data_IF_811012446387
#
_entry.id   IF_811012446387
#
_cell.length_a   1.000
_cell.length_b   1.000
_cell.length_c   1.000
_cell.angle_alpha   90.00
_cell.angle_beta   90.00
_cell.angle_gamma   90.00
#
_symmetry.space_group_name_H-M   'P 1'
#
loop_
_entity.id
_entity.type
_entity.pdbx_description
1 polymer ?
#
# COMPACT_ATOMS: atom_id res chain seq x y z
N UNK A 1 -39.27 -22.31 8.37
CA UNK A 1 -38.18 -21.38 8.90
C UNK A 1 -38.16 -20.72 9.90
N UNK A 2 -37.41 -21.26 11.06
CA UNK A 2 -37.16 -20.20 12.17
C UNK A 2 -35.87 -19.04 12.16
N UNK A 3 -35.76 -18.29 13.21
CA UNK A 3 -35.30 -17.17 13.71
C UNK A 3 -33.27 -17.82 13.41
N UNK A 4 -33.07 -19.23 14.00
CA UNK A 4 -32.29 -20.22 14.09
C UNK A 4 -31.70 -20.31 12.19
N UNK A 5 -32.36 -20.19 11.48
CA UNK A 5 -31.90 -21.05 10.07
C UNK A 5 -31.44 -19.91 9.08
N UNK A 6 -31.42 -18.45 9.80
CA UNK A 6 -31.09 -17.46 9.29
C UNK A 6 -29.28 -17.35 9.02
N UNK A 7 -29.08 -16.56 8.29
CA UNK A 7 -27.68 -16.72 8.10
C UNK A 7 -27.02 -15.63 9.01
N UNK A 8 -25.85 -16.18 9.07
CA UNK A 8 -24.66 -15.17 10.01
C UNK A 8 -25.29 -13.75 9.07
N UNK A 9 -25.68 -12.45 9.65
CA UNK A 9 -25.41 -10.99 9.29
C UNK A 9 -23.88 -10.29 9.79
N UNK A 10 -22.98 -9.75 8.51
CA UNK A 10 -21.78 -8.99 8.80
C UNK A 10 -21.99 -7.70 8.31
N UNK A 11 -21.44 -6.57 9.14
CA UNK A 11 -21.56 -5.14 8.57
C UNK A 11 -21.16 -5.06 7.57
N UNK A 12 -21.43 -4.20 6.83
CA UNK A 12 -21.46 -4.10 4.83
C UNK A 12 -21.01 -2.55 5.17
N UNK A 13 -19.92 -1.81 5.18
CA UNK A 13 -19.69 -0.29 4.52
C UNK A 13 -19.22 -0.50 3.07
N UNK A 14 -19.66 1.21 3.00
CA UNK A 14 -18.87 1.24 1.62
C UNK A 14 -17.95 2.91 1.43
N UNK A 15 -17.04 2.74 0.88
CA UNK A 15 -16.23 4.08 0.79
C UNK A 15 -15.63 4.21 -0.70
N UNK A 16 -16.35 5.27 -1.50
CA UNK A 16 -15.71 5.55 -2.75
C UNK A 16 -16.27 4.47 -4.20
N UNK A 17 -17.42 3.88 -3.78
CA UNK A 17 -17.84 2.78 -4.49
C UNK A 17 -17.12 1.09 -4.37
N UNK A 18 -16.12 1.14 -3.12
CA UNK A 18 -15.33 -0.17 -2.29
C UNK A 18 -16.36 -0.31 -1.51
N UNK A 19 -16.51 -1.74 -1.72
CA UNK A 19 -17.14 -2.59 -0.50
C UNK A 19 -16.15 -3.12 0.77
N UNK A 20 -16.83 -2.71 1.88
CA UNK A 20 -15.86 -3.42 2.69
C UNK A 20 -16.89 -4.34 3.88
N UNK A 21 -16.37 -5.59 4.16
CA UNK A 21 -17.10 -6.20 4.86
C UNK A 21 -15.81 -6.75 6.60
N UNK A 22 -16.60 -6.87 7.41
CA UNK A 22 -15.85 -7.30 8.87
C UNK A 22 -16.58 -8.87 9.69
N UNK A 23 -15.88 -9.27 9.98
CA UNK A 23 -16.53 -10.15 10.80
C UNK A 23 -16.50 -9.65 12.32
N UNK A 24 -15.92 -8.94 12.22
CA UNK A 24 -16.42 -8.25 14.09
C UNK A 24 -16.86 -6.78 13.65
N UNK A 25 -17.81 -6.24 14.95
CA UNK A 25 -18.49 -4.86 14.52
C UNK A 25 -17.67 -4.18 14.96
N UNK A 26 -16.78 -3.40 13.75
CA UNK A 26 -15.87 -2.83 14.57
C UNK A 26 -16.08 -1.41 13.66
N UNK A 27 -15.73 -0.10 14.54
CA UNK A 27 -15.55 1.13 13.65
C UNK A 27 -14.89 1.94 12.30
N UNK A 28 -16.06 1.26 11.47
CA UNK A 28 -15.53 1.38 9.84
C UNK A 28 -15.24 2.95 9.09
N UNK A 29 -16.25 3.54 10.17
CA UNK A 29 -15.42 5.57 9.97
C UNK A 29 -14.29 5.30 10.44
N UNK A 30 -13.58 4.98 11.89
CA UNK A 30 -12.09 5.19 12.32
C UNK A 30 -11.46 4.46 11.36
N UNK A 31 -11.74 3.13 10.61
CA UNK A 31 -10.72 3.23 10.43
C UNK A 31 -10.37 3.33 8.48
N UNK A 32 -11.20 4.20 7.37
CA UNK A 32 -10.82 4.63 6.87
C UNK A 32 -10.41 6.01 6.69
N UNK A 33 -10.99 6.96 8.10
CA UNK A 33 -11.35 8.12 8.46
C UNK A 33 -9.13 8.71 7.91
N UNK A 34 -8.69 8.23 8.07
CA UNK A 34 -7.24 8.26 8.23
C UNK A 34 -6.73 8.62 6.17
N UNK A 35 -7.46 7.81 5.59
CA UNK A 35 -7.51 7.23 4.17
C UNK A 35 -8.35 8.68 3.57
N UNK A 36 -9.62 8.68 3.80
CA UNK A 36 -10.55 10.09 3.29
C UNK A 36 -10.34 11.29 3.36
N UNK A 37 -9.55 11.84 4.92
CA UNK A 37 -9.15 13.06 5.04
C UNK A 37 -7.90 13.01 4.23
N UNK A 38 -7.24 12.26 3.23
CA UNK A 38 -6.15 13.06 2.38
C UNK A 38 -6.18 12.39 0.91
N UNK A 39 -6.78 11.62 0.79
CA UNK A 39 -7.67 11.01 -0.45
C UNK A 39 -9.03 11.61 -1.53
N UNK A 40 -10.08 11.81 0.13
CA UNK A 40 -11.72 11.73 -0.22
C UNK A 40 -11.76 12.64 -0.87
N UNK A 41 -11.10 13.85 -1.43
CA UNK A 41 -11.16 14.86 -2.26
C UNK A 41 -11.06 14.14 -4.18
N UNK A 42 -10.64 13.12 -4.01
CA UNK A 42 -10.15 12.72 -5.37
C UNK A 42 -11.48 12.18 -5.93
N UNK A 43 -11.65 11.72 -6.95
CA UNK A 43 -12.82 11.80 -7.42
C UNK A 43 -13.03 9.82 -7.96
N UNK A 44 -12.75 9.32 -6.88
CA UNK A 44 -12.09 7.75 -7.23
C UNK A 44 -13.63 6.80 -7.82
N UNK A 45 -14.61 7.57 -7.34
CA UNK A 45 -16.02 6.75 -7.83
C UNK A 45 -15.82 7.06 -9.08
N UNK A 46 -15.75 7.38 -9.49
CA UNK A 46 -15.57 7.85 -11.47
C UNK A 46 -14.31 7.21 -12.13
N UNK A 47 -13.04 6.40 -11.02
CA UNK A 47 -12.36 5.98 -11.55
C UNK A 47 -12.49 4.39 -12.63
N UNK A 48 -12.18 4.20 -13.46
CA UNK A 48 -12.90 3.39 -14.73
C UNK A 48 -11.50 2.23 -14.16
N UNK A 49 -12.22 0.82 -13.48
CA UNK A 49 -11.31 -0.12 -13.48
C UNK A 49 -10.56 -0.79 -15.09
N UNK A 50 -9.47 -0.86 -14.74
CA UNK A 50 -8.82 -1.28 -15.97
C UNK A 50 -8.07 -2.44 -15.66
N UNK A 51 -8.98 -3.65 -16.60
CA UNK A 51 -8.64 -4.82 -16.27
C UNK A 51 -7.24 -5.27 -16.79
N UNK A 52 -6.65 -4.72 -17.90
CA UNK A 52 -4.93 -4.58 -18.35
C UNK A 52 -4.18 -4.81 -17.58
N UNK A 53 -4.70 -4.10 -16.43
CA UNK A 53 -3.69 -3.36 -15.07
C UNK A 53 -4.35 -4.89 -14.24
N UNK A 54 -5.00 -5.81 -13.75
CA UNK A 54 -5.01 -6.93 -12.76
C UNK A 54 -3.62 -7.85 -13.33
N UNK A 55 -3.39 -7.77 -11.69
CA UNK A 55 -2.09 -8.97 -12.27
C UNK A 55 -2.19 -9.96 -10.66
N UNK A 56 -1.60 -10.76 -10.66
CA UNK A 56 -1.82 -11.71 -9.41
C UNK A 56 -0.76 -12.42 -9.96
N UNK A 57 0.59 -12.19 -8.86
CA UNK A 57 1.84 -13.01 -8.25
C UNK A 57 2.13 -13.85 -7.08
N UNK A 58 2.41 -14.92 -7.03
CA UNK A 58 2.88 -15.56 -6.25
C UNK A 58 3.96 -15.48 -5.63
N UNK A 59 4.43 -15.61 -4.80
CA UNK A 59 6.15 -14.93 -3.70
C UNK A 59 6.38 -16.26 -2.69
N UNK A 60 7.61 -16.82 -2.77
CA UNK A 60 8.15 -17.84 -2.09
C UNK A 60 8.29 -17.07 -0.78
N UNK A 61 7.49 -16.22 0.10
CA UNK A 61 7.97 -15.68 1.06
C UNK A 61 6.45 -15.56 1.70
N UNK A 62 6.79 -15.23 3.22
CA UNK A 62 5.60 -14.93 3.95
C UNK A 62 5.18 -13.73 4.30
N UNK A 63 4.14 -13.62 4.54
CA UNK A 63 3.50 -12.43 4.10
C UNK A 63 3.44 -11.04 4.90
N UNK A 64 4.51 -11.04 5.89
CA UNK A 64 4.72 -10.12 6.98
C UNK A 64 6.21 -9.74 6.05
N UNK A 65 6.71 -10.18 5.65
CA UNK A 65 8.08 -9.94 4.90
C UNK A 65 7.93 -8.85 3.50
N UNK A 66 6.70 -9.28 2.64
CA UNK A 66 6.29 -8.49 2.19
C UNK A 66 5.52 -7.33 2.30
N UNK A 67 5.17 -7.37 3.08
CA UNK A 67 4.21 -5.68 4.18
C UNK A 67 5.88 -5.03 5.02
N UNK A 68 6.65 -5.93 5.38
CA UNK A 68 7.79 -5.62 5.87
C UNK A 68 8.48 -4.13 4.39
N UNK A 69 8.75 -4.94 3.79
CA UNK A 69 9.27 -4.54 2.08
C UNK A 69 8.38 -3.38 2.02
N UNK A 70 7.35 -3.28 1.94
CA UNK A 70 6.40 -2.33 1.27
C UNK A 70 6.49 -1.34 2.53
N UNK A 71 6.59 -1.30 3.65
CA UNK A 71 6.54 -0.16 4.79
C UNK A 71 7.25 0.93 5.19
N UNK A 72 8.65 0.53 4.46
CA UNK A 72 9.56 1.35 4.75
C UNK A 72 10.32 2.02 2.73
N UNK A 73 10.23 2.84 2.80
CA UNK A 73 11.01 3.31 1.92
C UNK A 73 12.86 3.56 1.25
N UNK A 74 13.18 2.96 2.67
CA UNK A 74 14.61 2.34 2.81
C UNK A 74 15.49 1.99 1.54
N UNK A 75 14.83 0.81 1.17
CA UNK A 75 15.38 0.17 -0.07
C UNK A 75 15.40 0.84 -1.46
N UNK A 76 14.58 1.62 -1.21
CA UNK A 76 14.35 2.78 -2.71
C UNK A 76 15.98 2.17 -3.86
N UNK A 77 16.43 3.30 -2.73
CA UNK A 77 17.70 3.95 -3.24
C UNK A 77 18.53 2.07 -3.91
N UNK A 78 18.29 1.28 -3.52
CA UNK A 78 19.58 0.37 -3.62
C UNK A 78 19.11 -0.74 -4.16
N UNK A 79 17.29 -0.68 -4.34
CA UNK A 79 16.73 -1.92 -5.21
C UNK A 79 16.26 -1.30 -6.61
N UNK A 80 15.26 -0.47 -6.50
CA UNK A 80 14.15 0.58 -7.19
C UNK A 80 14.84 1.61 -7.77
N UNK A 81 16.18 1.46 -8.97
CA UNK A 81 16.66 2.86 -9.71
C UNK A 81 16.03 3.46 -10.54
N UNK A 82 15.56 3.33 -10.97
CA UNK A 82 13.84 3.92 -11.90
C UNK A 82 12.74 4.78 -10.69
N UNK A 83 13.03 4.02 -9.71
CA UNK A 83 12.07 5.01 -8.62
C UNK A 83 12.65 5.92 -7.72
N UNK A 84 13.58 5.94 -7.84
CA UNK A 84 14.21 6.49 -6.76
C UNK A 84 15.45 7.63 -8.19
N UNK A 85 14.94 8.05 -9.37
CA UNK A 85 15.14 8.82 -10.20
C UNK A 85 13.94 9.85 -9.84
N UNK A 86 12.82 9.69 -10.06
CA UNK A 86 11.64 9.94 -9.85
C UNK A 86 11.09 10.76 -8.43
N UNK A 87 11.43 9.65 -7.57
CA UNK A 87 11.28 10.20 -6.04
C UNK A 87 12.05 11.24 -4.99
N UNK A 88 11.92 11.99 -4.83
CA UNK A 88 12.99 13.00 -3.79
C UNK A 88 12.74 12.04 -2.60
N UNK A 89 13.63 11.34 -2.54
CA UNK A 89 14.67 10.30 -1.16
C UNK A 89 14.34 11.23 0.04
N UNK A 90 14.76 12.07 0.38
CA UNK A 90 14.72 13.03 1.14
C UNK A 90 13.55 14.02 1.92
N UNK A 91 12.93 13.91 0.80
CA UNK A 91 11.48 14.67 0.97
C UNK A 91 10.31 13.41 1.71
N UNK A 92 10.88 11.64 1.09
CA UNK A 92 9.45 10.79 1.46
C UNK A 92 9.49 10.77 2.94
N UNK A 93 8.01 10.58 3.41
CA UNK A 93 7.77 10.31 5.12
C UNK A 93 6.84 9.25 4.91
N UNK A 94 6.97 9.09 6.41
CA UNK A 94 6.32 8.05 6.73
C UNK A 94 5.03 8.77 7.91
N UNK A 95 3.39 8.25 8.09
CA UNK A 95 2.20 8.79 8.72
C UNK A 95 2.19 7.28 9.69
N UNK A 96 1.97 7.21 10.85
CA UNK A 96 1.74 6.07 11.40
C UNK A 96 0.00 6.34 11.86
N UNK A 97 -1.26 5.42 11.49
CA UNK A 97 -2.33 5.65 12.64
C UNK A 97 -2.78 4.45 13.05
N UNK A 98 -3.65 4.25 13.62
CA UNK A 98 -5.01 3.10 13.95
C UNK A 98 -5.03 2.20 13.13
N UNK A 99 -4.32 0.62 12.99
CA UNK A 99 -4.10 -0.04 11.99
C UNK A 99 -4.02 0.20 10.37
N UNK A 100 -3.00 1.18 10.24
CA UNK A 100 -2.04 1.41 9.16
C UNK A 100 -1.06 2.35 9.35
N UNK A 101 -0.41 2.68 8.03
CA UNK A 101 0.43 3.42 7.61
C UNK A 101 0.39 4.46 6.44
N UNK A 102 0.57 5.50 6.37
CA UNK A 102 0.45 6.15 5.07
C UNK A 102 2.15 6.24 5.25
N UNK A 103 3.07 5.98 3.15
CA UNK A 103 4.13 6.29 3.36
C UNK A 103 3.63 7.90 2.20
N UNK A 104 4.19 8.87 2.30
CA UNK A 104 3.99 10.10 0.92
C UNK A 104 5.64 10.08 0.27
N UNK A 105 5.21 9.82 -0.95
CA UNK A 105 6.67 10.33 -2.18
C UNK A 105 6.20 11.33 -2.65
N UNK A 106 7.64 12.11 -2.33
CA UNK A 106 7.76 13.14 -2.82
C UNK A 106 8.09 13.41 -4.44
N UNK A 107 7.59 14.13 -5.49
CA UNK A 107 8.54 13.87 -6.92
C UNK A 107 9.61 14.81 -6.60
N UNK A 108 10.81 14.55 -7.07
CA UNK A 108 11.77 15.51 -8.25
C UNK A 108 11.47 16.06 -9.09
N UNK A 109 12.47 16.79 -9.19
CA UNK A 109 11.81 18.04 -10.02
C UNK A 109 11.42 17.62 -11.90
N UNK A 110 10.43 18.34 -12.14
CA UNK A 110 9.97 17.71 -13.52
C UNK A 110 9.07 16.70 -13.75
N UNK A 111 8.81 16.06 -12.56
CA UNK A 111 8.03 14.38 -12.27
C UNK A 111 6.63 14.81 -12.13
N UNK A 112 6.06 13.69 -12.49
CA UNK A 112 4.60 14.42 -12.49
C UNK A 112 4.06 14.41 -10.44
N UNK A 113 2.93 15.16 -10.41
CA UNK A 113 2.48 15.05 -9.14
C UNK A 113 1.38 15.70 -8.99
N UNK A 114 0.24 15.10 -7.95
CA UNK A 114 -0.84 15.52 -7.64
C UNK A 114 -1.17 17.31 -7.59
N UNK A 115 -2.06 17.96 -8.07
CA UNK A 115 -2.56 19.27 -8.19
C UNK A 115 -3.42 19.39 -7.15
N UNK A 116 -2.85 19.32 -6.08
CA UNK A 116 -3.79 19.45 -4.41
C UNK A 116 -4.58 20.55 -4.15
N UNK A 117 -5.96 20.39 -4.12
CA UNK A 117 -6.63 21.68 -3.51
C UNK A 117 -5.96 22.47 -2.15
N UNK A 118 -6.28 23.64 -2.26
CA UNK A 118 -5.58 24.85 -1.46
C UNK A 118 -5.84 24.93 -0.03
N UNK A 119 -7.09 23.72 0.46
CA UNK A 119 -7.43 23.31 2.05
C UNK A 119 -6.65 22.20 2.17
N UNK A 120 -6.17 20.97 1.01
CA UNK A 120 -5.66 19.94 1.67
C UNK A 120 -4.48 20.26 2.45
N UNK A 121 -3.96 19.06 3.84
CA UNK A 121 -2.68 19.03 4.43
C UNK A 121 -1.46 19.07 3.80
N UNK A 122 -1.29 18.67 2.68
CA UNK A 122 -0.22 18.96 1.51
C UNK A 122 0.18 20.00 1.17
N UNK A 123 -1.00 20.85 1.00
CA UNK A 123 -0.86 21.71 -0.68
C UNK A 123 0.44 22.42 -0.20
N UNK A 124 1.18 22.80 -1.18
CA UNK A 124 2.29 23.10 -2.02
C UNK A 124 3.26 22.52 -2.06
N UNK A 125 2.76 21.26 -1.99
CA UNK A 125 4.06 20.10 -1.87
C UNK A 125 4.05 19.61 -3.25
N UNK A 126 5.02 18.39 -3.65
CA UNK A 126 5.00 17.68 -5.18
C UNK A 126 4.83 16.74 -4.53
N UNK A 127 3.48 16.12 -4.29
CA UNK A 127 3.38 15.23 -3.63
C UNK A 127 3.08 13.85 -4.92
N UNK A 128 4.02 13.00 -5.21
CA UNK A 128 4.15 12.09 -6.86
C UNK A 128 3.15 10.95 -6.26
N UNK A 129 2.93 10.50 -5.03
CA UNK A 129 1.91 9.12 -4.44
C UNK A 129 1.80 9.16 -3.26
N UNK A 130 0.55 8.73 -3.03
CA UNK A 130 0.14 8.15 -1.20
C UNK A 130 -0.13 6.90 -1.01
N UNK A 131 1.02 6.36 -0.41
CA UNK A 131 1.09 4.84 -0.10
C UNK A 131 0.49 4.71 1.09
N UNK A 132 -1.03 3.45 0.65
CA UNK A 132 -1.61 3.34 2.32
C UNK A 132 -0.96 1.75 2.45
N UNK A 133 -0.91 1.29 3.72
CA UNK A 133 -1.46 -0.20 3.98
C UNK A 133 -2.34 0.13 5.14
N UNK A 134 -2.89 -0.43 5.00
CA UNK A 134 -4.06 -0.72 5.92
C UNK A 134 -4.22 -2.80 6.45
N UNK A 135 -4.41 -2.64 7.88
CA UNK A 135 -4.34 -3.87 8.40
C UNK A 135 -5.43 -4.48 7.78
N UNK A 136 -5.39 -6.00 7.67
CA UNK A 136 -4.00 -6.96 7.83
C UNK A 136 -2.75 -6.79 6.66
N UNK A 137 -3.59 -6.68 5.10
CA UNK A 137 -2.98 -6.52 4.09
C UNK A 137 -3.73 -6.10 2.81
N UNK A 138 -4.33 -5.00 2.80
CA UNK A 138 -5.20 -4.02 2.11
C UNK A 138 -3.66 -2.33 2.01
N UNK A 139 -3.36 -2.58 0.79
CA UNK A 139 -2.74 -1.35 0.23
C UNK A 139 -3.58 -0.67 -1.33
N UNK A 140 -3.16 0.57 -0.66
CA UNK A 140 -4.10 1.55 -1.66
C UNK A 140 -3.16 2.66 -1.86
N UNK A 141 -2.08 2.79 -3.35
CA UNK A 141 -1.79 3.20 -3.88
C UNK A 141 -2.46 4.45 -4.66
N UNK A 142 -2.07 5.55 -4.66
CA UNK A 142 -2.74 6.63 -5.24
C UNK A 142 -1.98 7.48 -5.62
N UNK A 143 -1.39 7.40 -7.20
CA UNK A 143 -0.72 8.11 -7.96
C UNK A 143 -2.15 9.23 -9.08
N UNK A 144 -1.23 10.38 -9.87
CA UNK A 144 -1.66 11.09 -10.42
C UNK A 144 -2.59 10.67 -11.82
N UNK A 145 -2.45 9.03 -12.38
CA UNK A 145 -3.64 8.73 -13.09
C UNK A 145 -4.44 7.87 -12.41
N UNK A 146 -4.37 7.59 -11.28
CA UNK A 146 -5.24 6.76 -10.59
C UNK A 146 -5.16 6.38 -9.28
N UNK A 147 -5.52 4.90 -8.88
CA UNK A 147 -5.26 4.15 -7.93
C UNK A 147 -4.95 2.80 -8.27
N UNK A 148 -3.56 1.80 -7.83
CA UNK A 148 -3.55 0.63 -7.87
C UNK A 148 -4.27 0.08 -6.20
N UNK A 149 -4.62 -1.13 -5.81
CA UNK A 149 -5.26 -1.32 -4.91
C UNK A 149 -4.34 -2.92 -5.12
N UNK A 150 -4.22 -3.24 -3.73
CA UNK A 150 -3.21 -4.54 -3.60
C UNK A 150 -3.53 -5.14 -2.48
N UNK A 151 -3.94 -6.21 -2.78
CA UNK A 151 -4.59 -7.57 -1.65
C UNK A 151 -3.03 -8.33 -1.54
N UNK A 152 -2.98 -8.20 -0.18
CA UNK A 152 -1.99 -9.63 0.33
C UNK A 152 -2.64 -10.33 1.31
N UNK A 153 -2.61 -11.56 0.24
CA UNK A 153 -3.07 -12.82 0.72
C UNK A 153 -1.91 -14.32 0.78
N UNK A 154 -2.12 -14.40 2.33
CA UNK A 154 -1.48 -15.20 2.48
C UNK A 154 -1.91 -16.75 2.59
N UNK A 155 -1.54 -17.75 1.86
CA UNK A 155 -1.63 -19.03 1.05
C UNK A 155 -0.69 -19.82 2.32
N UNK A 156 0.65 -19.35 2.87
CA UNK A 156 1.09 -20.33 3.39
C UNK A 156 1.96 -19.64 4.65
N UNK A 157 2.73 -20.34 5.25
CA UNK A 157 3.92 -19.46 5.96
C UNK A 157 4.66 -19.00 5.36
N UNK A 158 5.02 -20.05 4.32
CA UNK A 158 6.07 -19.29 3.51
C UNK A 158 6.14 -18.86 1.69
N UNK A 159 4.44 -18.94 1.44
CA UNK A 159 3.94 -18.39 0.59
C UNK A 159 3.06 -17.44 0.51
N UNK A 160 2.76 -16.39 -0.22
CA UNK A 160 1.91 -15.28 -0.47
C UNK A 160 1.38 -15.38 -1.39
N UNK A 161 -0.10 -14.47 -2.00
CA UNK A 161 -0.36 -14.09 -3.52
C UNK A 161 -0.57 -12.72 -3.19
N UNK A 162 0.20 -12.23 -4.17
CA UNK A 162 -0.38 -10.45 -4.10
C UNK A 162 -1.10 -10.25 -5.54
N UNK A 163 -2.39 -9.86 -5.26
CA UNK A 163 -3.17 -9.31 -6.54
C UNK A 163 -3.62 -7.93 -6.65
N UNK A 164 -3.48 -7.17 -7.77
CA UNK A 164 -3.70 -5.65 -8.21
C UNK A 164 -4.83 -5.55 -8.82
N UNK A 165 -5.29 -4.40 -8.74
CA UNK A 165 -6.22 -3.95 -9.59
C UNK A 165 -5.80 -2.74 -9.71
N UNK A 166 -6.20 -2.50 -11.35
CA UNK A 166 -5.89 -0.82 -11.39
C UNK A 166 -6.92 -0.20 -11.40
N UNK A 167 -7.51 0.75 -11.29
CA UNK A 167 -8.04 2.15 -11.39
C UNK A 167 -7.68 3.79 -11.58
N UNK A 168 -8.14 4.10 -13.69
CA UNK A 168 -7.42 5.11 -14.35
C UNK A 168 -8.38 6.01 -14.17
N UNK A 169 -8.19 7.22 -13.35
CA UNK A 169 -8.57 8.27 -13.00
C UNK A 169 -8.65 9.37 -14.39
N UNK A 170 -7.41 9.18 -14.84
CA UNK A 170 -6.85 9.94 -15.85
C UNK A 170 -5.71 9.47 -16.66
N UNK A 171 -5.74 8.49 -18.03
CA UNK A 171 -5.39 7.99 -18.32
C UNK A 171 -4.05 8.79 -18.99
N UNK A 172 -3.97 9.89 -19.16
CA UNK A 172 -2.82 10.96 -19.95
C UNK A 172 -1.84 10.78 -18.92
N UNK A 173 -1.72 10.13 -18.23
CA UNK A 173 -1.04 10.63 -17.05
C UNK A 173 -0.27 8.71 -16.97
N UNK A 174 -0.86 7.47 -17.34
CA UNK A 174 -0.52 6.82 -17.56
C UNK A 174 1.12 6.50 -17.75
N UNK A 175 1.80 5.59 -17.13
CA UNK A 175 3.30 4.94 -17.35
C UNK A 175 4.53 6.11 -17.56
N UNK A 176 4.16 7.05 -16.20
CA UNK A 176 4.82 8.29 -15.78
C UNK A 176 4.39 8.06 -14.40
N UNK A 177 6.01 9.18 -13.38
CA UNK A 177 6.28 9.36 -12.36
C UNK A 177 6.33 8.02 -11.95
N UNK A 178 5.91 8.22 -10.35
CA UNK A 178 6.42 6.98 -9.24
C UNK A 178 4.81 5.83 -9.68
N UNK A 179 3.71 5.79 -10.39
CA UNK A 179 3.42 5.30 -10.95
C UNK A 179 3.57 4.67 -12.11
N UNK A 180 4.63 4.70 -12.74
CA UNK A 180 4.56 4.49 -14.14
C UNK A 180 4.62 2.96 -14.75
N UNK A 181 6.02 2.46 -13.76
CA UNK A 181 6.34 1.25 -14.18
C UNK A 181 5.99 -0.30 -12.92
N UNK A 182 5.60 -0.17 -12.93
CA UNK A 182 4.15 -0.96 -11.46
C UNK A 182 5.06 -2.90 -11.70
N UNK A 183 4.95 -2.73 -12.73
CA UNK A 183 5.57 -4.43 -13.02
C UNK A 183 6.94 -4.62 -12.67
N UNK A 184 7.91 -3.52 -13.06
CA UNK A 184 9.03 -3.54 -13.10
C UNK A 184 9.09 -3.78 -11.09
N UNK A 185 8.99 -2.33 -11.06
CA UNK A 185 9.20 -2.57 -9.10
C UNK A 185 8.58 -3.73 -8.44
N UNK A 186 7.46 -4.30 -8.70
CA UNK A 186 7.01 -5.64 -8.30
C UNK A 186 8.26 -6.66 -8.44
N UNK A 187 8.67 -6.86 -10.02
CA UNK A 187 9.73 -8.01 -9.75
C UNK A 187 10.74 -7.90 -8.75
N UNK A 188 11.26 -6.64 -8.52
CA UNK A 188 12.49 -6.30 -7.78
C UNK A 188 12.20 -6.60 -6.65
N UNK A 189 10.95 -6.32 -5.99
CA UNK A 189 10.60 -6.43 -4.64
C UNK A 189 10.35 -7.95 -4.22
N UNK A 190 9.68 -8.45 -5.16
CA UNK A 190 9.84 -10.20 -5.27
C UNK A 190 10.96 -10.65 -5.01
N UNK A 191 12.12 -10.09 -5.59
CA UNK A 191 13.43 -11.15 -5.98
C UNK A 191 13.66 -10.85 -4.19
N UNK A 192 13.79 -9.10 -3.58
CA UNK A 192 14.21 -8.87 -2.49
C UNK A 192 13.95 -9.86 -1.27
N UNK A 193 12.67 -9.66 -1.18
CA UNK A 193 11.31 -10.34 -0.43
C UNK A 193 11.70 -11.49 -0.38
N UNK A 194 12.22 -12.78 -1.11
CA UNK A 194 12.31 -14.11 -1.31
C UNK A 194 13.74 -14.35 -0.64
N UNK A 195 14.15 -13.35 -1.19
CA UNK A 195 16.05 -13.40 -0.73
C UNK A 195 15.72 -13.43 1.05
N UNK A 196 15.03 -12.30 1.04
CA UNK A 196 14.75 -12.17 3.16
C UNK A 196 14.57 -13.52 3.74
N UNK A 197 13.35 -13.94 3.44
CA UNK A 197 12.81 -15.61 3.34
C UNK A 197 14.07 -16.48 3.71
N UNK A 198 14.77 -16.50 2.76
CA UNK A 198 15.92 -17.32 3.06
C UNK A 198 16.57 -17.16 4.33
N UNK A 199 16.85 -16.08 4.24
CA UNK A 199 17.44 -15.49 5.13
C UNK A 199 17.14 -15.27 6.98
N UNK A 200 16.05 -15.33 6.80
CA UNK A 200 15.05 -14.97 7.78
C UNK A 200 15.16 -16.81 8.88
N UNK A 201 15.43 -17.49 7.35
CA UNK A 201 15.23 -19.22 7.67
C UNK A 201 16.55 -19.62 8.13
N UNK A 202 17.34 -18.92 8.05
CA UNK A 202 18.92 -19.16 8.36
C UNK A 202 18.79 -19.29 9.67
N UNK A 203 19.52 -20.60 9.89
CA UNK A 203 20.08 -21.09 11.69
C UNK A 203 20.92 -19.92 12.15
N UNK A 204 21.81 -19.15 10.97
CA UNK A 204 22.40 -17.65 11.66
C UNK A 204 21.65 -16.73 12.09
N UNK A 205 20.49 -16.87 11.45
CA UNK A 205 19.14 -15.38 11.87
C UNK A 205 18.82 -15.11 13.32
N UNK A 206 19.38 -14.36 13.83
CA UNK A 206 19.11 -14.37 15.65
C UNK A 206 17.86 -13.52 15.85
N UNK A 207 18.21 -12.00 15.05
CA UNK A 207 16.68 -10.68 14.57
C UNK A 207 17.35 -9.91 13.83
N UNK A 208 16.30 -9.19 13.45
CA UNK A 208 16.83 -7.59 12.98
C UNK A 208 16.78 -6.55 13.32
N UNK A 209 17.21 -5.60 13.02
CA UNK A 209 17.29 -3.96 13.57
C UNK A 209 16.61 -3.41 12.83
N UNK A 210 15.83 -2.29 13.78
CA UNK A 210 14.83 -1.23 12.51
C UNK A 210 16.09 -0.14 12.52
N UNK A 211 15.56 0.67 11.42
CA UNK A 211 16.00 1.89 11.54
C UNK A 211 15.13 2.88 12.21
N UNK A 212 15.45 3.54 12.98
CA UNK A 212 14.39 4.96 14.00
C UNK A 212 13.94 6.05 13.04
N UNK A 213 14.53 5.64 11.80
CA UNK A 213 14.36 7.02 11.01
C UNK A 213 13.38 6.79 9.65
N UNK A 214 13.84 5.38 9.49
CA UNK A 214 13.43 5.31 7.55
C UNK A 214 12.27 3.74 7.86
N UNK A 215 12.19 3.06 9.58
CA UNK A 215 11.62 1.81 9.17
C UNK A 215 10.42 1.88 10.23
N UNK A 216 10.25 2.99 10.18
CA UNK A 216 8.89 3.74 11.55
C UNK A 216 7.28 2.65 11.26
N UNK A 217 7.31 2.45 9.90
CA UNK A 217 6.28 1.63 9.61
C UNK A 217 6.50 0.54 9.85
N UNK A 218 7.49 -0.37 9.60
CA UNK A 218 7.51 -2.10 9.79
C UNK A 218 7.08 -1.84 11.34
N UNK A 219 8.39 -1.13 12.25
CA UNK A 219 8.03 -1.16 13.66
C UNK A 219 6.35 -1.32 14.14
N UNK A 220 5.73 -0.30 13.67
CA UNK A 220 4.52 -0.12 13.87
C UNK A 220 3.25 -1.32 13.10
N UNK A 221 3.77 -1.59 12.76
CA UNK A 221 3.03 -3.02 12.01
C UNK A 221 3.42 -4.22 12.56
N UNK A 222 4.80 -4.42 13.42
CA UNK A 222 5.41 -5.42 14.21
C UNK A 222 4.71 -5.18 15.76
N UNK A 223 4.28 -4.03 15.57
CA UNK A 223 3.59 -3.54 17.09
C UNK A 223 1.82 -4.03 17.15
N UNK A 224 1.45 -3.95 16.05
CA UNK A 224 -0.32 -4.33 15.44
C UNK A 224 -0.07 -5.71 15.78
N UNK A 225 0.89 -6.29 15.17
CA UNK A 225 0.80 -8.12 15.26
C UNK A 225 0.64 -8.55 16.71
N UNK A 226 1.54 -7.99 17.49
CA UNK A 226 2.12 -8.39 19.00
C UNK A 226 0.96 -8.02 19.97
N UNK A 227 0.10 -6.85 19.63
CA UNK A 227 -1.06 -6.49 20.39
C UNK A 227 -2.28 -7.01 20.53
#
# INVERSE_FOLDING_TARGET
PTENDHLTQFPLAEWKGMLFNTITADNFEGFIEAVDARVGWLDIENFSHDISRHRSYTIDSNWALYVDNYLEGFHIPFVHGDLHQVLDYDGYRTELFEGGVLQIGIANEGEPFFDLPANHPDFGQKVAAYYYWLFPGLMLNFFPWGLSVNLVIPEAVDRTRIVYHGFVGDASMLGQGAGGDLDKVEAEDQFVVEGCQKGVSSIAYERGRYSPTKETGVHHFHRILTE
#
